data_IF_423998631733
#
_entry.id   IF_423998631733
#
_cell.length_a   1.000
_cell.length_b   1.000
_cell.length_c   1.000
_cell.angle_alpha   90.00
_cell.angle_beta   90.00
_cell.angle_gamma   90.00
#
_symmetry.space_group_name_H-M   'P 1'
#
loop_
_entity.id
_entity.type
_entity.pdbx_description
1 polymer ?
#
# COMPACT_ATOMS: atom_id res chain seq x y z
N UNK A 1 17.81 -22.08 -29.17
CA UNK A 1 16.16 -21.40 -28.68
C UNK A 1 15.58 -21.44 -27.35
N UNK A 2 15.99 -22.16 -26.59
CA UNK A 2 15.67 -22.07 -25.31
C UNK A 2 16.03 -20.82 -24.33
N UNK A 3 17.41 -20.71 -24.25
CA UNK A 3 17.88 -19.91 -23.42
C UNK A 3 17.12 -18.29 -24.09
N UNK A 4 16.78 -17.77 -24.94
CA UNK A 4 16.61 -16.67 -25.52
C UNK A 4 14.98 -16.01 -24.88
N UNK A 5 14.60 -17.84 -24.80
CA UNK A 5 13.02 -17.24 -24.54
C UNK A 5 13.25 -17.66 -23.06
N UNK A 6 13.97 -17.90 -22.04
CA UNK A 6 14.35 -18.02 -20.48
C UNK A 6 14.48 -16.50 -20.47
N UNK A 7 15.36 -15.91 -21.06
CA UNK A 7 15.78 -14.35 -20.70
C UNK A 7 14.92 -13.63 -20.84
N UNK A 8 14.13 -13.70 -22.13
CA UNK A 8 12.38 -12.79 -22.42
C UNK A 8 11.51 -12.92 -21.08
N UNK A 9 10.98 -14.18 -20.72
CA UNK A 9 10.44 -14.28 -19.21
C UNK A 9 10.70 -14.28 -18.08
N UNK A 10 11.86 -13.83 -17.87
CA UNK A 10 12.77 -13.59 -17.00
C UNK A 10 12.97 -11.90 -17.03
N UNK A 11 13.28 -11.59 -17.99
CA UNK A 11 12.75 -9.52 -18.18
C UNK A 11 11.37 -9.33 -18.31
N UNK A 12 10.37 -10.16 -18.46
CA UNK A 12 8.37 -9.58 -18.36
C UNK A 12 8.52 -10.33 -16.99
N UNK A 13 8.70 -10.62 -16.34
CA UNK A 13 8.40 -10.82 -15.22
C UNK A 13 9.22 -10.07 -13.98
N UNK A 14 10.10 -9.45 -14.37
CA UNK A 14 10.92 -8.26 -13.48
C UNK A 14 10.10 -7.39 -13.48
N UNK A 15 9.37 -6.81 -15.32
CA UNK A 15 8.67 -5.41 -15.69
C UNK A 15 7.50 -5.90 -14.30
N UNK A 16 6.84 -6.73 -14.55
CA UNK A 16 5.40 -6.93 -13.95
C UNK A 16 5.43 -6.59 -12.12
N UNK A 17 6.54 -6.83 -11.68
CA UNK A 17 6.83 -6.88 -10.46
C UNK A 17 6.89 -5.30 -10.10
N UNK A 18 7.75 -4.71 -10.80
CA UNK A 18 8.50 -3.49 -10.93
C UNK A 18 6.98 -2.66 -11.18
N UNK A 19 6.26 -2.50 -11.43
CA UNK A 19 4.55 -1.96 -11.59
C UNK A 19 3.38 -2.42 -10.92
N UNK A 20 3.18 -3.55 -10.22
CA UNK A 20 2.67 -3.63 -8.93
C UNK A 20 3.28 -3.10 -7.31
N UNK A 21 3.83 -1.97 -7.64
CA UNK A 21 3.74 -1.06 -6.23
C UNK A 21 2.61 -0.93 -5.50
N UNK A 22 2.18 -1.20 -4.18
CA UNK A 22 1.48 -0.63 -3.68
C UNK A 22 1.57 0.12 -2.45
N UNK A 23 1.08 1.00 -1.48
CA UNK A 23 1.43 1.56 -0.12
C UNK A 23 0.72 0.31 0.60
N UNK A 24 1.50 0.58 1.74
CA UNK A 24 1.62 -0.05 2.95
C UNK A 24 1.47 0.62 4.03
N UNK A 25 0.84 0.73 4.97
CA UNK A 25 0.68 0.98 6.15
C UNK A 25 0.62 0.04 7.36
N UNK A 26 1.39 0.70 8.49
CA UNK A 26 1.56 -0.77 9.75
C UNK A 26 0.67 0.37 11.04
N UNK A 27 0.23 -0.36 11.37
CA UNK A 27 -0.86 0.14 12.56
C UNK A 27 -0.08 -0.82 13.86
N UNK A 28 0.59 -0.56 14.93
CA UNK A 28 1.79 -0.91 15.83
C UNK A 28 1.47 0.00 17.01
N UNK A 29 0.87 -0.26 18.26
CA UNK A 29 0.05 0.54 19.15
C UNK A 29 0.93 0.26 20.28
N UNK A 30 1.70 -0.52 20.07
CA UNK A 30 2.46 -1.24 21.29
C UNK A 30 4.02 -0.69 21.18
N UNK A 31 4.65 -0.03 19.88
CA UNK A 31 5.65 -0.06 19.41
C UNK A 31 6.11 -1.53 19.10
N UNK A 32 5.93 -2.11 18.93
CA UNK A 32 7.11 -3.67 18.74
C UNK A 32 7.90 -3.76 17.73
N UNK A 33 7.57 -2.87 16.87
CA UNK A 33 8.84 -3.05 15.53
C UNK A 33 9.40 -1.65 15.26
N UNK A 34 10.26 -1.54 16.10
CA UNK A 34 11.33 -0.45 16.84
C UNK A 34 12.21 0.44 15.46
N UNK A 35 12.37 -0.72 14.27
CA UNK A 35 12.96 0.05 13.15
C UNK A 35 12.61 0.15 11.78
N UNK A 36 11.26 0.80 11.75
CA UNK A 36 10.50 1.30 11.03
C UNK A 36 11.10 2.51 10.35
N UNK A 37 11.34 2.79 8.99
CA UNK A 37 11.81 3.77 8.36
C UNK A 37 11.24 5.42 9.10
N UNK A 38 11.53 5.99 9.47
CA UNK A 38 11.16 7.40 10.45
C UNK A 38 11.03 8.28 8.75
N UNK A 39 9.67 8.95 8.19
CA UNK A 39 9.26 9.57 7.57
C UNK A 39 9.76 8.95 5.94
N UNK A 40 9.07 7.39 5.59
CA UNK A 40 9.13 6.81 4.57
C UNK A 40 8.16 8.57 3.25
N UNK A 41 8.99 8.47 2.22
CA UNK A 41 8.15 9.11 1.13
C UNK A 41 7.60 7.99 0.24
N UNK A 42 7.01 8.47 -0.53
CA UNK A 42 6.02 7.32 -1.32
C UNK A 42 6.61 7.03 -2.36
N UNK A 43 7.80 7.90 -2.87
CA UNK A 43 8.53 7.77 -3.85
C UNK A 43 9.62 7.37 -3.76
N UNK A 44 10.27 6.20 -2.19
CA UNK A 44 10.78 5.76 -1.60
C UNK A 44 10.44 4.92 -1.62
N UNK A 45 11.54 3.94 -2.95
CA UNK A 45 11.51 2.25 -2.99
C UNK A 45 11.72 1.54 -1.69
N UNK A 46 10.91 0.20 -1.09
CA UNK A 46 11.45 -0.37 -0.28
C UNK A 46 11.91 -1.79 -0.71
N UNK A 47 12.79 -2.68 -0.89
CA UNK A 47 13.27 -3.86 -1.48
C UNK A 47 12.28 -5.34 -0.60
N UNK A 48 11.56 -5.55 -0.98
CA UNK A 48 11.27 -6.91 -0.40
C UNK A 48 12.00 -7.44 0.58
N UNK A 49 13.01 -7.74 0.52
CA UNK A 49 14.00 -8.21 1.45
C UNK A 49 13.44 -7.58 2.80
N UNK A 50 13.89 -6.19 2.94
CA UNK A 50 13.81 -5.51 3.91
C UNK A 50 11.93 -5.13 4.44
N UNK A 51 11.27 -5.65 3.35
CA UNK A 51 9.63 -5.74 3.97
C UNK A 51 9.63 -7.17 4.43
N UNK A 52 10.19 -7.70 4.22
CA UNK A 52 10.22 -9.35 4.81
C UNK A 52 10.62 -9.76 6.03
N UNK A 53 11.67 -8.80 6.41
CA UNK A 53 12.32 -8.70 7.48
C UNK A 53 11.06 -7.81 8.68
N UNK A 54 10.73 -6.92 8.25
CA UNK A 54 9.29 -6.33 8.58
C UNK A 54 8.28 -6.95 9.29
N UNK A 55 8.12 -8.22 8.56
CA UNK A 55 6.97 -9.16 8.65
C UNK A 55 7.54 -10.24 9.86
N UNK A 56 8.88 -10.57 9.37
CA UNK A 56 9.14 -11.45 10.58
C UNK A 56 9.15 -11.27 11.92
N UNK A 57 10.30 -9.70 12.00
CA UNK A 57 9.99 -9.44 13.40
C UNK A 57 8.07 -9.18 13.80
N UNK A 58 7.27 -8.58 13.24
CA UNK A 58 6.01 -8.16 13.44
C UNK A 58 5.36 -9.81 14.03
N UNK A 59 5.83 -10.78 13.13
CA UNK A 59 5.03 -12.38 13.59
C UNK A 59 5.99 -12.46 14.69
N UNK A 60 7.53 -12.25 15.04
CA UNK A 60 7.80 -12.58 16.58
C UNK A 60 7.38 -12.16 17.71
N UNK A 61 7.72 -10.79 17.37
CA UNK A 61 7.17 -10.02 18.96
C UNK A 61 5.87 -9.23 18.76
N UNK A 62 4.56 -9.94 18.12
CA UNK A 62 3.24 -9.93 18.45
C UNK A 62 2.35 -10.96 18.94
N UNK A 63 1.54 -10.85 19.54
CA UNK A 63 0.86 -11.91 19.57
C UNK A 63 -0.23 -12.59 18.68
N UNK A 64 -0.37 -11.25 17.78
CA UNK A 64 -1.29 -11.41 16.48
C UNK A 64 -0.94 -10.17 15.70
N UNK A 65 -1.06 -10.31 14.34
CA UNK A 65 -1.14 -9.59 13.53
C UNK A 65 -2.05 -9.78 12.59
N UNK A 66 -2.87 -8.76 11.97
CA UNK A 66 -3.95 -8.45 11.07
C UNK A 66 -3.27 -7.81 10.41
N UNK A 67 -4.15 -8.28 9.07
CA UNK A 67 -3.82 -8.18 7.49
C UNK A 67 -4.92 -7.40 6.84
N UNK A 68 -5.23 -6.39 6.64
CA UNK A 68 -6.26 -5.41 5.80
C UNK A 68 -5.89 -5.59 4.72
N UNK A 69 -6.61 -5.37 3.64
CA UNK A 69 -6.62 -5.58 2.35
C UNK A 69 -8.02 -5.15 1.42
N UNK A 70 -7.57 -4.07 0.70
CA UNK A 70 -8.06 -3.93 -0.39
C UNK A 70 -8.20 -4.63 -1.81
N UNK A 71 -9.42 -4.62 -2.28
CA UNK A 71 -9.03 -4.79 -4.00
C UNK A 71 -7.99 -4.35 -4.86
N UNK A 72 -8.43 -3.02 -4.74
CA UNK A 72 -7.31 -2.10 -5.47
C UNK A 72 -6.77 -0.78 -4.06
N UNK A 73 -5.54 -1.25 -4.39
CA UNK A 73 -4.71 0.51 -3.71
C UNK A 73 -3.41 1.17 -4.29
N UNK A 74 -3.86 2.49 -4.59
CA UNK A 74 -3.08 3.30 -4.99
C UNK A 74 -1.93 4.20 -4.25
N UNK A 75 -1.31 5.33 -4.54
CA UNK A 75 -0.61 6.30 -3.80
C UNK A 75 -1.58 7.58 -3.87
N UNK A 76 -2.24 7.35 -5.19
CA UNK A 76 -3.28 8.33 -5.01
C UNK A 76 -4.92 8.61 -4.82
N UNK A 77 -5.56 7.21 -3.78
CA UNK A 77 -6.38 6.94 -2.80
C UNK A 77 -6.14 8.03 -1.52
N UNK A 78 -4.21 7.99 -1.25
CA UNK A 78 -4.31 8.41 0.51
C UNK A 78 -4.37 10.32 0.00
N UNK A 79 -4.49 10.67 -1.38
CA UNK A 79 -4.19 11.91 -1.64
C UNK A 79 -5.66 12.72 -1.57
N UNK A 80 -6.40 11.74 -2.45
CA UNK A 80 -8.15 11.92 -2.00
C UNK A 80 -8.50 13.07 -1.11
N UNK A 81 -9.34 14.21 -1.80
CA UNK A 81 -10.00 15.17 -0.70
C UNK A 81 -11.34 14.96 -1.49
N UNK A 82 -12.46 15.05 -0.75
CA UNK A 82 -13.53 15.27 -0.81
C UNK A 82 -13.63 16.53 -0.05
N UNK A 83 -15.46 17.08 -0.30
CA UNK A 83 -15.95 17.75 0.56
C UNK A 83 -15.88 17.53 2.01
N UNK A 84 -15.91 16.52 2.82
CA UNK A 84 -15.79 16.05 3.65
C UNK A 84 -14.27 16.33 4.54
N UNK A 85 -13.28 15.91 3.31
CA UNK A 85 -12.15 15.96 3.97
C UNK A 85 -11.51 14.81 2.76
N UNK A 86 -10.15 14.21 3.90
CA UNK A 86 -9.89 12.89 3.86
C UNK A 86 -10.51 11.78 3.88
N UNK A 87 -10.41 10.51 3.06
CA UNK A 87 -11.09 9.53 3.79
C UNK A 87 -10.48 8.85 4.55
N UNK A 88 -8.93 9.09 4.98
CA UNK A 88 -8.73 8.42 6.03
C UNK A 88 -8.23 8.96 7.47
N UNK A 89 -9.31 9.02 7.86
CA UNK A 89 -9.52 10.01 9.43
C UNK A 89 -8.92 9.42 10.50
N UNK A 90 -8.95 8.34 10.35
CA UNK A 90 -8.57 7.68 11.46
C UNK A 90 -6.92 7.15 11.54
N UNK A 91 -6.94 6.84 10.40
CA UNK A 91 -5.49 5.94 10.33
C UNK A 91 -4.45 7.76 10.16
N UNK A 92 -5.13 8.86 8.99
CA UNK A 92 -4.02 10.34 9.49
C UNK A 92 -3.94 10.61 10.67
N UNK A 93 -4.79 10.46 12.04
CA UNK A 93 -4.64 10.91 13.30
C UNK A 93 -3.90 9.61 14.06
N UNK A 94 -4.02 8.38 13.61
CA UNK A 94 -2.83 7.15 13.94
C UNK A 94 -1.18 7.68 13.80
N UNK A 95 -1.16 8.15 12.43
CA UNK A 95 0.40 8.85 11.38
C UNK A 95 0.75 9.67 12.56
N UNK A 96 -0.59 10.91 12.68
CA UNK A 96 0.32 11.83 13.69
C UNK A 96 0.35 11.46 15.20
N UNK A 97 -0.09 10.35 15.84
CA UNK A 97 -0.23 9.87 17.51
C UNK A 97 1.50 9.26 17.11
N UNK A 98 1.78 8.26 16.01
CA UNK A 98 2.83 7.84 15.77
C UNK A 98 2.57 6.16 16.38
N UNK A 99 1.36 6.00 15.83
CA UNK A 99 0.47 4.77 16.03
C UNK A 99 0.55 3.90 14.64
N UNK A 100 0.55 4.61 13.96
CA UNK A 100 0.62 3.90 12.20
C UNK A 100 1.79 4.73 11.81
N UNK A 101 2.70 3.77 10.54
CA UNK A 101 3.54 4.28 10.02
C UNK A 101 3.65 3.96 8.14
N UNK A 102 3.61 4.84 7.41
CA UNK A 102 3.50 4.64 6.28
C UNK A 102 4.86 4.02 5.92
N UNK A 103 4.83 3.32 5.10
CA UNK A 103 6.05 2.17 4.67
C UNK A 103 6.51 2.70 2.86
N UNK A 104 7.71 3.15 2.36
CA UNK A 104 7.96 3.22 1.34
C UNK A 104 7.37 2.53 0.67
N UNK A 105 7.11 2.31 -0.90
CA UNK A 105 6.61 1.78 -1.79
C UNK A 105 7.11 0.42 -2.28
N UNK A 106 6.15 -0.64 -1.98
CA UNK A 106 7.02 -1.93 -1.57
C UNK A 106 6.37 -2.43 -3.25
N UNK A 107 7.06 -3.12 -3.99
CA UNK A 107 6.88 -3.92 -4.55
C UNK A 107 6.19 -5.56 -4.10
N UNK A 108 4.72 -5.85 -4.83
CA UNK A 108 4.10 -6.94 -4.42
C UNK A 108 3.94 -7.32 -2.65
N UNK A 109 3.40 -6.17 -2.67
CA UNK A 109 3.39 -5.83 -0.67
C UNK A 109 2.09 -7.38 -0.40
N UNK A 110 1.12 -7.09 -1.09
CA UNK A 110 0.10 -8.34 -0.60
C UNK A 110 0.56 -9.74 -0.72
N UNK A 111 1.77 -10.08 -1.77
CA UNK A 111 2.35 -11.53 -2.11
C UNK A 111 2.61 -11.74 -1.13
N UNK A 112 3.61 -10.74 -0.52
CA UNK A 112 4.58 -10.74 0.04
C UNK A 112 4.07 -10.97 1.61
N UNK A 113 3.32 -10.51 2.09
CA UNK A 113 2.57 -10.40 3.27
C UNK A 113 2.12 -11.95 3.18
N UNK A 114 1.17 -12.46 2.00
CA UNK A 114 0.74 -13.90 1.81
C UNK A 114 1.60 -14.94 2.15
N UNK A 115 2.59 -14.98 1.55
CA UNK A 115 3.45 -15.91 1.97
C UNK A 115 4.37 -15.86 3.07
N UNK A 116 4.40 -14.83 4.21
CA UNK A 116 4.62 -15.30 4.97
C UNK A 116 3.86 -15.74 6.29
N UNK A 117 2.55 -14.69 5.83
CA UNK A 117 1.26 -15.31 6.74
C UNK A 117 0.78 -16.05 5.59
N UNK A 118 0.58 -17.65 6.38
CA UNK A 118 -0.39 -18.87 5.69
C UNK A 118 -1.44 -18.45 5.97
N UNK A 119 -3.00 -18.22 5.19
CA UNK A 119 -4.21 -17.86 5.36
C UNK A 119 -4.65 -19.48 5.61
N UNK A 120 -5.08 -19.32 7.11
CA UNK A 120 -6.12 -20.65 7.01
C UNK A 120 -6.95 -20.17 6.97
N UNK A 121 -8.42 -20.90 6.14
CA UNK A 121 -9.98 -20.48 6.01
C UNK A 121 -10.51 -19.89 7.18
N UNK A 122 -10.41 -20.40 8.41
CA UNK A 122 -10.92 -19.92 8.70
C UNK A 122 -10.77 -18.37 9.72
N UNK A 123 -9.30 -17.89 9.04
CA UNK A 123 -8.92 -16.45 9.61
C UNK A 123 -9.27 -15.31 8.43
N UNK A 124 -9.79 -15.88 7.35
CA UNK A 124 -10.68 -14.61 6.38
C UNK A 124 -11.87 -14.15 6.46
N UNK A 125 -11.92 -13.08 6.37
CA UNK A 125 -13.13 -12.14 6.69
C UNK A 125 -13.08 -11.47 5.90
N UNK A 126 -14.45 -10.88 5.06
CA UNK A 126 -15.02 -10.23 4.44
C UNK A 126 -16.09 -9.35 4.08
N UNK A 127 -15.62 -8.20 4.60
CA UNK A 127 -16.36 -7.29 5.32
C UNK A 127 -16.53 -5.75 4.36
N UNK A 128 -18.22 -5.85 4.21
CA UNK A 128 -19.07 -4.61 3.39
C UNK A 128 -19.69 -3.52 4.14
N UNK A 129 -19.26 -3.88 6.03
CA UNK A 129 -20.06 -2.99 6.73
C UNK A 129 -19.41 -3.33 7.99
N UNK A 130 -19.93 -2.26 9.31
CA UNK A 130 -19.46 -2.11 10.31
C UNK A 130 -20.53 -3.06 11.47
N UNK A 131 -21.65 -3.14 10.42
CA UNK A 131 -23.12 -4.18 11.55
C UNK A 131 -22.26 -5.54 11.70
N UNK A 132 -21.46 -6.03 10.60
CA UNK A 132 -20.91 -7.36 10.41
C UNK A 132 -20.18 -7.25 11.48
N UNK A 133 -21.14 -8.12 12.81
CA UNK A 133 -20.30 -9.05 13.99
C UNK A 133 -19.30 -9.75 13.62
N UNK A 134 -18.07 -9.16 13.50
CA UNK A 134 -17.09 -9.89 13.45
C UNK A 134 -16.69 -11.25 14.68
N UNK A 135 -17.13 -12.05 14.60
CA UNK A 135 -16.83 -13.52 16.02
C UNK A 135 -15.75 -14.32 15.84
N UNK A 136 -14.54 -13.61 16.40
CA UNK A 136 -13.52 -14.25 16.61
C UNK A 136 -13.47 -15.24 17.54
N UNK A 137 -14.18 -16.42 17.12
CA UNK A 137 -13.96 -17.37 18.44
C UNK A 137 -13.05 -17.94 19.12
N UNK A 138 -11.90 -18.18 18.42
CA UNK A 138 -10.73 -18.68 18.79
C UNK A 138 -9.56 -17.79 19.10
N UNK A 139 -9.06 -18.07 20.92
CA UNK A 139 -8.21 -16.73 21.21
C UNK A 139 -6.63 -17.50 21.50
N UNK A 140 -6.70 -18.37 20.33
CA UNK A 140 -5.25 -18.91 19.73
C UNK A 140 -4.72 -18.69 18.47
N UNK A 141 -5.44 -17.79 18.11
CA UNK A 141 -5.12 -16.92 16.98
C UNK A 141 -4.41 -16.49 16.56
N UNK A 142 -3.07 -16.48 15.57
CA UNK A 142 -2.31 -15.46 15.52
C UNK A 142 -2.13 -14.77 14.51
N UNK A 143 -2.55 -14.78 13.28
CA UNK A 143 -3.07 -13.85 12.02
C UNK A 143 -4.36 -13.86 11.67
N UNK A 144 -4.87 -12.60 11.05
CA UNK A 144 -6.43 -12.39 10.52
C UNK A 144 -6.40 -11.93 8.93
N UNK A 145 -6.79 -12.17 8.18
CA UNK A 145 -6.99 -11.70 6.91
C UNK A 145 -8.69 -10.75 6.98
N UNK A 146 -8.71 -9.54 6.17
CA UNK A 146 -9.70 -8.70 6.55
C UNK A 146 -9.91 -7.80 4.81
N UNK A 147 -10.91 -8.82 3.68
CA UNK A 147 -10.49 -8.19 2.94
C UNK A 147 -11.79 -7.34 3.46
N UNK A 148 -11.72 -5.78 2.35
CA UNK A 148 -12.92 -5.03 2.16
C UNK A 148 -13.84 -5.23 0.83
N UNK A 149 -14.73 -5.24 0.70
CA UNK A 149 -15.82 -5.31 -0.06
C UNK A 149 -16.03 -3.89 -0.42
N UNK A 150 -16.02 -3.23 -1.11
CA UNK A 150 -16.72 -2.00 -1.94
C UNK A 150 -18.44 -2.08 -2.37
N UNK A 151 -19.41 -1.37 -1.81
CA UNK A 151 -20.52 -1.46 -2.49
C UNK A 151 -20.78 -1.11 -3.72
N UNK A 152 -21.55 -1.56 -4.29
CA UNK A 152 -22.15 -1.59 -5.94
C UNK A 152 -22.63 0.01 -6.19
N UNK A 153 -22.84 0.72 -5.47
CA UNK A 153 -23.24 2.45 -6.24
C UNK A 153 -22.56 3.38 -5.16
N UNK A 154 -21.14 3.05 -4.25
CA UNK A 154 -20.56 3.89 -3.73
C UNK A 154 -19.51 4.14 -4.27
N UNK A 155 -18.85 5.60 -4.29
CA UNK A 155 -17.75 6.54 -4.59
C UNK A 155 -16.58 5.56 -4.00
N UNK A 156 -15.37 5.78 -4.76
CA UNK A 156 -14.37 5.66 -3.85
C UNK A 156 -14.14 5.98 -2.30
N UNK A 157 -14.13 7.40 -2.36
CA UNK A 157 -13.92 7.80 -1.49
C UNK A 157 -14.99 7.81 0.12
N UNK A 158 -16.39 7.36 -0.38
CA UNK A 158 -16.96 6.99 0.46
C UNK A 158 -16.73 5.28 1.06
N UNK A 159 -16.31 4.46 -0.19
CA UNK A 159 -15.56 3.07 -0.10
C UNK A 159 -14.46 3.09 1.34
N UNK A 160 -13.38 4.01 0.72
CA UNK A 160 -12.35 4.25 1.56
C UNK A 160 -12.58 4.86 2.94
N UNK A 161 -13.39 5.45 3.17
CA UNK A 161 -13.87 6.37 4.18
C UNK A 161 -14.48 5.27 5.53
N UNK A 162 -15.44 3.86 5.20
CA UNK A 162 -15.75 2.78 5.37
C UNK A 162 -14.77 1.98 6.03
N UNK A 163 -14.07 1.66 5.31
CA UNK A 163 -12.78 1.05 5.02
C UNK A 163 -11.54 1.32 6.43
N UNK A 164 -11.32 2.69 6.44
CA UNK A 164 -10.98 3.43 7.54
C UNK A 164 -11.72 3.23 9.13
N UNK A 165 -13.13 3.69 8.77
CA UNK A 165 -13.36 3.10 9.86
C UNK A 165 -13.34 1.44 10.68
N UNK A 166 -13.79 0.42 9.37
CA UNK A 166 -13.26 -0.57 10.04
C UNK A 166 -12.27 -1.06 10.57
N UNK A 167 -11.13 -0.77 10.04
CA UNK A 167 -9.78 -1.18 9.95
C UNK A 167 -9.82 -0.80 12.01
N UNK A 168 -10.04 0.59 12.63
CA UNK A 168 -10.00 1.02 13.79
C UNK A 168 -11.12 0.32 14.44
N UNK A 169 -11.97 -0.29 13.78
CA UNK A 169 -12.93 -0.86 14.87
C UNK A 169 -12.35 -2.26 15.11
N UNK A 170 -11.97 -3.11 13.77
CA UNK A 170 -11.72 -4.30 13.77
C UNK A 170 -9.88 -4.37 14.73
N UNK A 171 -9.10 -3.52 14.40
CA UNK A 171 -7.92 -3.39 15.48
C UNK A 171 -7.97 -2.87 16.87
N UNK A 172 -9.12 -2.52 17.32
CA UNK A 172 -9.49 -2.02 18.91
C UNK A 172 -10.30 -3.42 19.12
N UNK A 173 -11.07 -3.95 18.37
CA UNK A 173 -11.62 -5.54 18.88
C UNK A 173 -10.50 -6.90 19.50
N UNK A 174 -9.47 -6.98 18.37
CA UNK A 174 -8.45 -7.74 18.20
C UNK A 174 -7.24 -6.85 19.29
N UNK A 175 -7.42 -5.82 19.78
CA UNK A 175 -6.60 -5.60 20.51
C UNK A 175 -7.02 -6.19 21.71
N UNK A 176 -8.68 -5.61 22.10
CA UNK A 176 -9.01 -6.00 23.17
C UNK A 176 -9.17 -7.54 23.75
N UNK A 177 -9.21 -8.73 22.75
CA UNK A 177 -8.88 -10.46 22.97
C UNK A 177 -7.38 -10.58 22.66
N UNK A 178 -6.69 -9.92 22.48
CA UNK A 178 -5.17 -10.43 22.74
C UNK A 178 -4.72 -10.26 23.80
N UNK A 179 -4.30 -11.56 24.13
CA UNK A 179 -3.05 -11.48 25.07
C UNK A 179 -2.14 -10.46 25.39
N UNK A 180 -1.54 -9.73 24.35
CA UNK A 180 -0.22 -9.00 24.11
C UNK A 180 -0.27 -8.26 22.78
N UNK A 181 0.59 -7.74 21.98
CA UNK A 181 0.68 -7.35 21.30
C UNK A 181 0.30 -7.16 19.73
N UNK A 182 -0.20 -6.45 19.48
CA UNK A 182 -0.92 -6.67 18.15
C UNK A 182 -0.29 -5.49 17.35
N UNK A 183 0.08 -5.92 16.05
CA UNK A 183 0.67 -5.25 14.65
C UNK A 183 -0.68 -5.51 13.56
N UNK A 184 -1.08 -3.91 12.82
CA UNK A 184 -1.86 -4.64 11.47
C UNK A 184 -1.01 -4.38 10.03
N UNK A 185 -0.93 -4.30 9.09
CA UNK A 185 -0.69 -4.43 7.80
C UNK A 185 -2.21 -4.31 7.23
N UNK A 186 -1.79 -2.66 6.29
CA UNK A 186 -3.13 -2.64 5.29
C UNK A 186 -2.06 -1.81 4.18
N UNK A 187 -2.81 -2.41 3.27
CA UNK A 187 -2.37 -2.78 1.22
C UNK A 187 -3.68 -3.26 0.40
N UNK A 188 -3.21 -3.10 -0.44
CA UNK A 188 -4.00 -3.73 -2.04
C UNK A 188 -3.98 -4.77 -2.47
N UNK A 189 -4.22 -5.49 -3.05
CA UNK A 189 -4.14 -6.46 -3.44
C UNK A 189 -3.43 -6.45 -5.03
N UNK A 190 -3.54 -5.63 -5.50
CA UNK A 190 -2.97 -4.44 -6.86
C UNK A 190 -3.20 -2.95 -6.96
N UNK A 191 -1.82 -2.58 -7.57
CA UNK A 191 -1.68 -1.16 -7.65
C UNK A 191 -3.00 -0.78 -9.14
N UNK A 192 -3.84 -0.07 -9.02
CA UNK A 192 -4.75 0.16 -10.27
C UNK A 192 -4.19 1.03 -11.22
N UNK A 193 -2.86 1.59 -10.93
CA UNK A 193 -2.70 2.83 -11.45
C UNK A 193 -1.42 1.80 -12.97
N UNK A 194 -1.74 2.26 -14.07
CA UNK A 194 -1.41 1.17 -14.90
C UNK A 194 -0.15 2.63 -15.44
N UNK A 195 1.10 2.36 -15.06
CA UNK A 195 1.75 3.49 -15.61
C UNK A 195 2.42 2.66 -17.11
N UNK A 196 1.38 3.75 -17.97
CA UNK A 196 1.86 3.41 -19.21
C UNK A 196 3.41 3.91 -19.88
N UNK A 197 4.37 3.63 -19.96
CA UNK A 197 5.99 3.85 -19.98
C UNK A 197 5.56 4.83 -21.50
N UNK A 198 4.81 6.11 -21.19
CA UNK A 198 5.12 6.74 -22.50
C UNK A 198 6.63 6.36 -23.26
N UNK A 199 6.76 5.86 -24.32
CA UNK A 199 7.92 5.13 -24.99
C UNK A 199 7.92 6.66 -25.94
N UNK A 200 8.22 7.69 -25.13
CA UNK A 200 8.96 8.80 -25.46
C UNK A 200 9.89 8.73 -26.67
N UNK A 201 9.08 8.70 -28.24
CA UNK A 201 10.16 8.72 -29.16
C UNK A 201 11.57 9.84 -29.02
N UNK A 202 12.34 9.63 -28.93
CA UNK A 202 13.34 11.41 -28.92
C UNK A 202 12.86 12.00 -29.78
N UNK A 203 12.19 13.11 -29.42
CA UNK A 203 11.71 14.35 -30.49
C UNK A 203 12.72 14.87 -31.12
N UNK A 204 13.65 14.77 -32.41
CA UNK A 204 15.00 15.28 -32.60
C UNK A 204 14.50 16.49 -32.26
N UNK A 205 15.60 17.09 -31.61
CA UNK A 205 15.61 18.71 -31.21
C UNK A 205 16.12 19.09 -32.29
N UNK A 206 15.12 20.25 -32.58
CA UNK A 206 14.99 20.76 -33.78
C UNK A 206 16.23 21.98 -33.00
N UNK A 207 17.58 22.09 -33.83
CA UNK A 207 18.06 23.33 -33.81
C UNK A 207 17.82 24.56 -33.44
N UNK A 208 17.26 24.90 -33.32
CA UNK A 208 16.27 26.64 -32.81
C UNK A 208 17.57 27.29 -32.06
N UNK A 209 17.98 28.62 -33.14
CA UNK A 209 19.16 28.94 -32.72
C UNK A 209 18.36 30.27 -32.22
N UNK A 210 18.84 30.08 -30.80
CA UNK A 210 18.47 31.49 -29.84
C UNK A 210 18.31 32.70 -30.52
N UNK A 211 17.07 33.79 -30.13
CA UNK A 211 16.97 34.39 -30.62
C UNK A 211 17.45 35.23 -29.42
N UNK A 212 17.30 36.64 -29.38
CA UNK A 212 17.10 37.70 -28.55
C UNK A 212 16.05 37.54 -27.73
N UNK A 213 15.91 37.47 -26.58
CA UNK A 213 14.45 37.18 -25.74
C UNK A 213 14.67 35.63 -24.92
N UNK A 214 13.45 35.76 -24.11
CA UNK A 214 13.19 34.36 -23.14
C UNK A 214 12.62 33.62 -24.10
N UNK A 215 13.22 32.31 -24.63
CA UNK A 215 12.70 31.42 -25.22
C UNK A 215 12.39 30.07 -24.14
N UNK A 216 10.93 29.61 -24.51
CA UNK A 216 10.67 28.76 -23.95
C UNK A 216 10.55 26.98 -24.96
N UNK A 217 11.23 26.03 -24.20
CA UNK A 217 11.21 24.82 -24.27
C UNK A 217 9.92 23.91 -23.74
N UNK A 218 9.11 23.61 -24.54
CA UNK A 218 8.43 22.06 -23.92
C UNK A 218 9.34 20.33 -24.24
N UNK A 219 8.93 20.41 -23.24
CA UNK A 219 9.88 18.40 -23.16
C UNK A 219 9.31 17.75 -22.46
N UNK A 220 7.92 16.67 -23.27
CA UNK A 220 7.59 15.76 -22.32
C UNK A 220 6.52 16.20 -20.93
N UNK A 221 6.26 17.12 -20.84
CA UNK A 221 5.62 18.38 -19.85
C UNK A 221 6.52 19.51 -19.00
N UNK A 222 8.08 19.22 -19.26
CA UNK A 222 8.36 20.38 -18.49
C UNK A 222 9.27 21.63 -19.72
N UNK A 223 8.77 22.18 -18.59
CA UNK A 223 9.21 23.58 -19.19
C UNK A 223 10.88 23.74 -18.99
N UNK A 224 11.55 24.45 -19.71
CA UNK A 224 13.06 24.82 -19.46
C UNK A 224 12.67 26.30 -20.33
N UNK A 225 13.58 27.60 -19.21
CA UNK A 225 13.47 28.47 -19.86
C UNK A 225 14.69 29.12 -19.47
N UNK A 226 15.40 29.53 -20.85
CA UNK A 226 16.49 30.22 -20.93
C UNK A 226 16.75 31.51 -21.66
N UNK A 227 17.60 32.40 -21.00
CA UNK A 227 17.15 33.91 -21.35
C UNK A 227 18.54 34.14 -21.02
#
# INVERSE_FOLDING_TARGET
>A
MCIAYLIFLLTLQSSIAERDRTPVFVIDYDNVLTNLPNKASPFMKMKSSDFSNIIEVAIERSKVVVLFVEETFSTEDISIKDKIGSPFYHLDQELREKKATYLPSVSQAFKTLKSHLQPLASYVFYLSDSSSKLRIYDKNLRHFYIYFKDGANETRSSALRRHDLLMQEVYLVVRQIAAGPVVAFYTGKVNPVVVETLKLVPTKTENVRPHPGVTIFSSGALFKFIG
#
